data_IF_516223925685
#
_entry.id   IF_516223925685
#
_cell.length_a   1.000
_cell.length_b   1.000
_cell.length_c   1.000
_cell.angle_alpha   90.00
_cell.angle_beta   90.00
_cell.angle_gamma   90.00
#
_symmetry.space_group_name_H-M   'P 1'
#
loop_
_entity.id
_entity.type
_entity.pdbx_description
1 polymer ?
#
# COMPACT_ATOMS: atom_id res chain seq x y z
N UNK A 1 24.53 15.77 23.37
CA UNK A 1 23.21 16.64 23.12
C UNK A 1 22.55 15.68 22.07
N UNK A 2 21.53 14.68 22.52
CA UNK A 2 20.79 14.26 21.35
C UNK A 2 20.55 15.41 20.07
N UNK A 3 20.79 15.42 18.71
CA UNK A 3 20.46 15.81 17.80
C UNK A 3 18.92 15.18 17.51
N UNK A 4 18.04 16.25 17.90
CA UNK A 4 16.56 15.93 17.44
C UNK A 4 16.67 16.07 15.97
N UNK A 5 16.59 15.32 15.25
CA UNK A 5 16.42 15.16 13.74
C UNK A 5 15.10 16.18 13.71
N UNK A 6 15.10 17.63 13.32
CA UNK A 6 13.94 18.04 12.80
C UNK A 6 13.52 17.20 11.69
N UNK A 7 12.40 16.53 11.38
CA UNK A 7 11.72 16.17 10.51
C UNK A 7 11.56 17.24 9.49
N UNK A 8 12.20 17.59 8.53
CA UNK A 8 12.21 18.47 7.64
C UNK A 8 10.45 18.53 7.11
N UNK A 9 10.06 19.36 6.84
CA UNK A 9 8.12 19.43 6.81
C UNK A 9 8.05 18.58 5.49
N UNK A 10 7.43 17.43 5.72
CA UNK A 10 7.25 16.74 4.69
C UNK A 10 6.31 17.92 3.33
N UNK A 11 6.74 17.23 2.57
CA UNK A 11 6.75 18.36 1.10
C UNK A 11 4.86 17.56 0.77
N UNK A 12 3.91 19.20 0.73
CA UNK A 12 2.61 18.12 1.29
C UNK A 12 2.33 18.55 -0.30
N UNK A 13 1.10 17.23 -0.72
CA UNK A 13 0.99 17.89 -1.91
C UNK A 13 -0.91 17.04 -2.28
N UNK A 14 -0.73 18.20 -3.57
CA UNK A 14 -2.48 17.78 -3.85
C UNK A 14 -2.88 16.74 -4.34
N UNK A 15 -2.01 15.57 -4.70
CA UNK A 15 -2.59 14.14 -5.49
C UNK A 15 -1.76 13.22 -5.27
N UNK A 16 -1.71 12.04 -4.64
CA UNK A 16 -0.97 10.86 -4.92
C UNK A 16 -1.44 9.93 -5.53
N UNK A 17 -0.83 9.24 -6.45
CA UNK A 17 -1.27 7.89 -7.26
C UNK A 17 -0.74 6.71 -7.09
N UNK A 18 -1.90 5.93 -6.24
CA UNK A 18 -0.95 4.59 -5.76
C UNK A 18 -1.34 3.25 -6.61
N UNK A 19 -0.61 3.14 -7.58
CA UNK A 19 -1.04 2.50 -8.55
C UNK A 19 0.00 1.14 -8.93
N UNK A 20 -0.73 -0.33 -8.85
CA UNK A 20 -0.15 -1.55 -8.81
C UNK A 20 1.03 -1.52 -7.57
N UNK A 21 1.26 -0.64 -6.99
CA UNK A 21 2.06 -1.07 -5.73
C UNK A 21 1.79 -1.62 -4.69
N UNK A 22 0.41 -1.76 -3.88
CA UNK A 22 0.37 -1.96 -2.61
C UNK A 22 0.53 -3.47 -2.26
N UNK A 23 0.11 -4.30 -3.19
CA UNK A 23 0.73 -5.79 -3.32
C UNK A 23 2.65 -6.34 -2.92
N UNK A 24 2.98 -5.00 -3.53
CA UNK A 24 4.57 -5.48 -3.30
C UNK A 24 4.78 -4.99 -2.02
N UNK A 25 4.58 -3.98 -1.80
CA UNK A 25 4.60 -3.25 -0.66
C UNK A 25 4.13 -4.44 0.57
N UNK A 26 3.14 -4.87 0.56
CA UNK A 26 2.59 -6.29 1.48
C UNK A 26 3.12 -7.30 1.66
N UNK A 27 3.85 -7.88 0.02
CA UNK A 27 4.45 -9.08 0.31
C UNK A 27 5.65 -8.56 0.63
N UNK A 28 6.35 -7.85 0.52
CA UNK A 28 8.21 -7.52 1.05
C UNK A 28 7.66 -6.87 2.72
N UNK A 29 6.92 -6.15 2.78
CA UNK A 29 6.43 -5.38 4.11
C UNK A 29 5.77 -6.17 5.45
N UNK A 30 4.80 -6.73 4.76
CA UNK A 30 4.01 -7.18 5.64
C UNK A 30 2.27 -6.70 5.83
N UNK A 31 1.56 -6.76 6.53
CA UNK A 31 0.69 -5.38 7.59
C UNK A 31 0.99 -4.54 7.54
N UNK A 32 2.17 -4.36 8.63
CA UNK A 32 3.05 -3.26 9.10
C UNK A 32 3.25 -2.32 7.82
N UNK A 33 3.61 -3.37 6.67
CA UNK A 33 4.26 -2.28 5.57
C UNK A 33 2.88 -1.32 5.14
N UNK A 34 1.87 -2.06 4.62
CA UNK A 34 0.53 -1.45 4.49
C UNK A 34 0.04 -0.09 5.22
N UNK A 35 0.11 -0.33 6.72
CA UNK A 35 0.12 0.61 7.41
C UNK A 35 0.75 1.97 7.40
N UNK A 36 2.27 1.63 7.18
CA UNK A 36 3.23 2.72 7.30
C UNK A 36 2.91 3.50 5.72
N UNK A 37 2.26 2.51 4.97
CA UNK A 37 2.19 2.92 3.43
C UNK A 37 0.98 3.87 3.21
N UNK A 38 -0.17 3.97 3.80
CA UNK A 38 -1.14 4.59 4.33
C UNK A 38 -0.66 5.77 5.39
N UNK A 39 -0.18 5.44 6.23
CA UNK A 39 0.07 6.72 7.11
C UNK A 39 1.21 7.56 6.08
N UNK A 40 2.15 7.56 5.82
CA UNK A 40 2.92 8.08 4.81
C UNK A 40 2.15 8.87 3.84
N UNK A 41 1.25 8.16 2.82
CA UNK A 41 0.50 9.32 2.22
C UNK A 41 -0.84 9.84 2.41
N UNK A 42 -1.58 9.61 3.91
CA UNK A 42 -1.77 10.52 4.61
C UNK A 42 -1.41 11.63 5.21
N UNK A 43 -0.14 11.49 5.69
CA UNK A 43 0.91 12.65 6.14
C UNK A 43 1.36 13.80 4.84
N UNK A 44 1.54 12.92 3.94
CA UNK A 44 2.39 13.81 2.86
C UNK A 44 0.98 14.48 1.81
N UNK A 45 -0.36 14.23 2.18
CA UNK A 45 -1.33 14.90 1.38
C UNK A 45 -2.19 15.92 2.39
N UNK A 46 -2.22 17.07 1.56
CA UNK A 46 -2.84 18.57 1.53
C UNK A 46 -4.36 17.67 2.35
N UNK A 47 -5.37 18.51 2.82
CA UNK A 47 -6.49 18.46 3.11
C UNK A 47 -7.56 18.57 1.67
N UNK A 48 -8.32 18.35 1.19
CA UNK A 48 -9.22 17.83 0.23
C UNK A 48 -8.57 17.47 -1.11
N UNK A 49 -7.06 16.79 -1.04
CA UNK A 49 -6.28 15.84 -1.97
C UNK A 49 -6.92 15.47 -2.44
N UNK A 50 -6.46 14.17 -3.24
CA UNK A 50 -6.90 13.22 -3.55
C UNK A 50 -6.29 12.17 -4.16
N UNK A 51 -6.40 11.06 -3.64
CA UNK A 51 -5.72 9.63 -3.67
C UNK A 51 -6.25 8.92 -4.45
N UNK A 52 -5.76 8.25 -5.51
CA UNK A 52 -6.07 7.31 -6.40
C UNK A 52 -5.36 5.83 -6.18
N UNK A 53 -6.22 4.84 -5.60
CA UNK A 53 -5.70 4.06 -5.07
C UNK A 53 -5.96 2.77 -6.17
N UNK A 54 -5.38 1.90 -6.68
CA UNK A 54 -5.63 0.40 -7.64
C UNK A 54 -4.86 -0.49 -6.72
N UNK A 55 -6.10 -1.48 -5.85
CA UNK A 55 -5.70 -2.28 -5.01
C UNK A 55 -5.33 -3.43 -6.18
N UNK A 56 -4.55 -4.52 -5.97
CA UNK A 56 -4.25 -5.72 -6.63
C UNK A 56 -5.31 -6.50 -5.71
N UNK A 57 -5.82 -7.50 -6.24
CA UNK A 57 -6.61 -8.41 -5.54
C UNK A 57 -5.91 -9.69 -5.43
N UNK A 58 -6.78 -10.46 -4.24
CA UNK A 58 -6.31 -11.71 -3.08
C UNK A 58 -5.18 -12.19 -4.06
N UNK A 59 -6.69 -12.92 -5.33
CA UNK A 59 -5.68 -13.79 -6.62
C UNK A 59 -4.33 -13.82 -7.50
N UNK A 60 -4.02 -12.29 -6.98
CA UNK A 60 -3.11 -11.89 -7.93
C UNK A 60 -1.53 -12.21 -6.70
N UNK A 61 -1.84 -11.94 -5.37
CA UNK A 61 -1.25 -11.97 -4.44
C UNK A 61 -0.34 -13.66 -4.23
N UNK A 62 -1.75 -14.44 -4.08
CA UNK A 62 -1.45 -15.90 -4.39
C UNK A 62 -0.70 -16.82 -5.76
N UNK A 63 -0.85 -16.16 -7.15
CA UNK A 63 -0.11 -16.12 -8.23
C UNK A 63 1.47 -15.36 -8.06
N UNK A 64 1.64 -14.29 -7.48
CA UNK A 64 2.96 -13.79 -7.22
C UNK A 64 4.01 -15.08 -6.44
N UNK A 65 3.47 -14.93 -5.20
CA UNK A 65 4.35 -16.26 -4.24
C UNK A 65 4.44 -17.66 -4.91
N UNK A 66 4.08 -17.86 -6.34
CA UNK A 66 3.88 -18.93 -6.46
C UNK A 66 5.11 -19.03 -7.68
N UNK A 67 5.40 -17.82 -8.13
CA UNK A 67 6.49 -17.48 -8.91
C UNK A 67 7.56 -17.27 -8.47
N UNK A 68 9.02 -18.48 -8.52
CA UNK A 68 9.78 -18.75 -7.91
C UNK A 68 10.81 -17.92 -7.71
N UNK A 69 11.05 -16.87 -8.75
CA UNK A 69 12.16 -15.77 -8.68
C UNK A 69 11.41 -14.95 -7.82
N UNK A 70 9.67 -14.40 -8.12
CA UNK A 70 9.88 -13.71 -6.89
C UNK A 70 9.86 -14.19 -5.23
N UNK A 71 9.58 -15.23 -4.94
CA UNK A 71 9.72 -16.41 -3.70
C UNK A 71 11.46 -15.93 -3.57
N UNK A 72 12.41 -15.96 -4.56
CA UNK A 72 13.66 -15.80 -4.18
C UNK A 72 13.84 -14.08 -3.77
N UNK A 73 13.38 -13.48 -4.69
CA UNK A 73 13.94 -11.96 -4.47
C UNK A 73 12.88 -11.85 -2.71
N UNK A 74 11.85 -11.94 -2.54
CA UNK A 74 11.28 -11.88 -1.54
C UNK A 74 12.23 -12.33 -0.29
N UNK A 75 12.98 -13.42 -0.08
CA UNK A 75 13.71 -14.17 0.61
C UNK A 75 14.92 -13.27 1.02
N UNK A 76 15.79 -12.77 -0.05
CA UNK A 76 16.68 -12.27 -0.42
C UNK A 76 16.87 -10.77 0.30
N UNK A 77 15.44 -10.44 -0.08
CA UNK A 77 14.63 -8.55 0.91
C UNK A 77 14.82 -9.22 2.10
N UNK A 78 14.68 -9.89 2.94
CA UNK A 78 14.45 -10.59 4.14
C UNK A 78 15.76 -10.14 4.87
N UNK A 79 17.18 -10.45 4.13
CA UNK A 79 18.46 -10.56 4.57
C UNK A 79 19.26 -9.41 4.98
N UNK A 80 18.73 -8.10 4.38
CA UNK A 80 19.22 -6.97 4.13
C UNK A 80 19.25 -5.97 5.66
N UNK A 81 18.61 -6.47 6.14
CA UNK A 81 17.95 -5.66 7.63
C UNK A 81 17.68 -5.92 8.64
N UNK A 82 18.11 -6.89 9.68
CA UNK A 82 18.64 -7.07 11.19
C UNK A 82 18.16 -6.24 12.12
N UNK A 83 17.42 -4.62 11.59
CA UNK A 83 17.22 -3.94 12.67
C UNK A 83 15.79 -3.35 12.26
N UNK A 84 15.03 -4.14 11.81
CA UNK A 84 13.20 -3.86 11.25
C UNK A 84 12.40 -5.37 11.66
N UNK A 85 11.69 -4.86 12.50
CA UNK A 85 10.80 -5.76 13.36
C UNK A 85 10.18 -6.44 12.22
N UNK A 86 9.81 -6.27 11.12
CA UNK A 86 8.80 -6.69 9.88
C UNK A 86 9.79 -7.39 8.91
N UNK A 87 10.19 -8.48 9.32
CA UNK A 87 10.54 -10.00 8.36
C UNK A 87 9.35 -9.78 6.93
N UNK A 88 9.28 -10.13 5.84
CA UNK A 88 8.75 -9.99 5.00
C UNK A 88 7.80 -11.33 5.23
N UNK A 89 6.64 -11.95 4.88
CA UNK A 89 5.91 -12.65 5.14
C UNK A 89 6.25 -14.12 4.57
N UNK A 90 6.45 -15.12 5.23
CA UNK A 90 6.86 -16.15 4.42
C UNK A 90 5.83 -17.08 4.47
N UNK A 91 4.82 -16.59 4.45
CA UNK A 91 3.46 -16.99 3.70
C UNK A 91 2.45 -16.06 3.69
N UNK A 92 1.43 -16.14 2.67
CA UNK A 92 0.41 -15.25 3.07
C UNK A 92 -0.81 -15.83 3.94
N UNK A 93 -0.38 -16.71 4.31
CA UNK A 93 -1.17 -16.61 6.04
C UNK A 93 -1.17 -16.04 7.07
N UNK A 94 0.25 -15.13 7.34
CA UNK A 94 0.71 -14.47 7.84
C UNK A 94 0.30 -13.01 7.72
N UNK A 95 -0.27 -12.99 6.90
CA UNK A 95 -0.82 -11.55 6.84
C UNK A 95 -2.35 -11.69 6.91
N UNK A 96 -2.60 -10.66 7.58
CA UNK A 96 -4.06 -10.41 8.27
C UNK A 96 -5.14 -9.83 7.62
N UNK A 97 -4.62 -7.93 6.83
CA UNK A 97 -4.76 -7.22 5.88
C UNK A 97 -5.19 -8.10 4.61
N UNK A 98 -6.13 -7.68 4.03
CA UNK A 98 -6.97 -7.78 2.62
C UNK A 98 -6.65 -7.04 1.95
N UNK A 99 -6.81 -7.25 0.57
CA UNK A 99 -6.91 -5.86 -0.22
C UNK A 99 -8.36 -4.97 0.24
N UNK A 100 -9.59 -5.94 0.24
CA UNK A 100 -11.15 -5.65 0.79
C UNK A 100 -10.77 -4.55 2.16
N UNK A 101 -9.64 -4.54 3.02
CA UNK A 101 -10.09 -3.87 4.05
C UNK A 101 -9.72 -2.20 3.68
N UNK A 102 -8.77 -2.39 2.49
CA UNK A 102 -7.73 -0.84 2.45
C UNK A 102 -8.81 0.02 2.60
N UNK A 103 -10.02 0.10 2.14
CA UNK A 103 -10.81 1.44 1.94
C UNK A 103 -11.35 1.88 3.54
N UNK A 104 -12.22 0.59 4.15
CA UNK A 104 -11.88 1.05 6.06
C UNK A 104 -10.41 1.33 6.57
N UNK A 105 -9.46 0.80 6.25
CA UNK A 105 -7.88 0.94 6.85
C UNK A 105 -8.08 2.80 6.32
N UNK A 106 -8.62 3.24 5.12
CA UNK A 106 -8.29 4.53 4.80
C UNK A 106 -8.92 5.49 5.28
N UNK A 107 -10.24 4.67 5.54
CA UNK A 107 -11.68 5.96 5.95
C UNK A 107 -11.79 6.19 7.41
N UNK A 108 -10.54 5.19 8.06
CA UNK A 108 -10.53 5.51 9.78
C UNK A 108 -9.77 6.98 10.29
N UNK A 109 -10.33 7.40 10.53
CA UNK A 109 -9.91 8.83 11.11
C UNK A 109 -8.28 8.91 11.71
N UNK A 110 -7.77 7.78 11.94
CA UNK A 110 -5.80 7.68 11.67
C UNK A 110 -5.58 8.53 10.65
N UNK A 111 -6.14 7.96 9.52
CA UNK A 111 -5.83 8.48 8.24
C UNK A 111 -6.51 9.47 7.22
N UNK A 112 -7.88 9.29 8.12
CA UNK A 112 -8.26 10.57 7.82
C UNK A 112 -8.87 11.11 5.96
N UNK A 113 -9.51 9.75 5.14
CA UNK A 113 -9.58 9.46 3.76
C UNK A 113 -11.35 9.20 3.96
N UNK A 114 -11.63 9.78 2.87
CA UNK A 114 -13.40 9.59 2.82
C UNK A 114 -12.88 9.00 1.04
N UNK A 115 -13.78 7.75 0.79
CA UNK A 115 -13.86 7.24 -0.23
C UNK A 115 -14.75 7.60 -1.44
N UNK A 116 -14.66 8.33 -2.47
CA UNK A 116 -15.54 9.24 -3.01
C UNK A 116 -16.38 8.64 -4.41
N UNK A 117 -15.29 7.68 -5.11
CA UNK A 117 -15.85 7.12 -6.02
C UNK A 117 -15.07 5.76 -6.06
N UNK A 118 -15.45 4.46 -6.72
CA UNK A 118 -15.07 3.38 -7.74
C UNK A 118 -15.00 3.57 -8.90
N UNK A 119 -14.07 3.83 -9.37
CA UNK A 119 -14.04 4.29 -10.98
C UNK A 119 -14.30 3.19 -11.76
N UNK A 120 -14.18 2.10 -11.51
CA UNK A 120 -14.44 0.52 -11.86
C UNK A 120 -13.26 0.48 -12.85
N UNK A 121 -13.67 -0.59 -13.72
CA UNK A 121 -12.36 -1.41 -14.53
C UNK A 121 -12.38 -0.65 -16.00
N UNK A 122 -11.39 0.08 -16.36
CA UNK A 122 -11.24 0.73 -17.71
C UNK A 122 -11.90 -0.60 -18.90
N UNK A 123 -12.43 0.23 -19.95
CA UNK A 123 -12.94 0.07 -20.65
C UNK A 123 -11.66 -0.71 -21.59
N UNK A 124 -11.85 -1.83 -21.88
CA UNK A 124 -10.17 -2.01 -22.94
C UNK A 124 -9.69 -2.77 -22.32
N UNK A 125 -9.43 -2.56 -20.74
CA UNK A 125 -7.96 -2.97 -20.13
C UNK A 125 -7.61 -4.58 -20.86
N UNK A 126 -6.20 -4.28 -20.57
CA UNK A 126 -5.85 -5.58 -20.83
C UNK A 126 -5.87 -6.73 -19.82
N UNK A 127 -5.74 -7.81 -20.12
CA UNK A 127 -5.87 -8.78 -18.71
C UNK A 127 -4.62 -8.78 -18.36
N UNK A 128 -5.28 -8.90 -16.32
CA UNK A 128 -4.32 -8.18 -15.52
C UNK A 128 -4.18 -6.74 -14.88
N UNK A 129 -4.39 -5.85 -16.05
CA UNK A 129 -5.22 -4.23 -15.91
C UNK A 129 -6.56 -4.29 -15.68
N UNK A 130 -7.34 -5.04 -15.07
CA UNK A 130 -8.71 -5.57 -15.22
C UNK A 130 -8.92 -4.77 -14.02
N UNK A 131 -8.53 -3.74 -13.31
CA UNK A 131 -8.67 -3.27 -11.79
C UNK A 131 -9.30 -2.25 -11.70
N UNK A 132 -10.23 -2.09 -10.42
CA UNK A 132 -10.74 -0.92 -10.03
C UNK A 132 -10.18 -0.25 -9.69
N UNK A 133 -10.49 1.15 -9.74
CA UNK A 133 -9.42 2.80 -9.42
C UNK A 133 -10.10 2.86 -8.69
N UNK A 134 -9.57 3.38 -6.74
CA UNK A 134 -10.41 4.12 -5.86
C UNK A 134 -10.19 5.41 -5.92
N UNK A 135 -10.64 6.03 -5.87
CA UNK A 135 -11.11 7.80 -5.13
C UNK A 135 -11.05 8.09 -4.40
N UNK A 136 -10.06 8.47 -3.53
CA UNK A 136 -10.46 9.24 -1.91
C UNK A 136 -10.03 10.43 -1.84
N UNK A 137 -10.49 10.94 -1.17
CA UNK A 137 -10.27 12.79 -0.45
C UNK A 137 -9.73 12.44 0.89
N UNK A 138 -8.90 13.44 1.09
CA UNK A 138 -7.98 13.86 2.14
C UNK A 138 -9.32 14.93 3.05
N UNK A 139 -9.81 14.03 3.97
CA UNK A 139 -10.76 14.88 4.81
C UNK A 139 -9.76 16.07 5.90
#
# INVERSE_FOLDING_TARGET
>A
GRQEQQLEPEELFGAALCLSVTKWVHLCHGDAGIERLFARLSRSLVRGAHLVLEPQPWRSYRRAVRKRGVREALLLSSNSDSSSPASPPRSLDSLRIRPADFVSILEDPRHGFALVRSLGVPEGAAPGFDRPLLLFRKK
#
